data_IF_721283989998
#
_entry.id   IF_721283989998
#
_cell.length_a   1.000
_cell.length_b   1.000
_cell.length_c   1.000
_cell.angle_alpha   90.00
_cell.angle_beta   90.00
_cell.angle_gamma   90.00
#
_symmetry.space_group_name_H-M   'P 1'
#
loop_
_entity.id
_entity.type
_entity.pdbx_description
1 polymer ?
#
# COMPACT_ATOMS: atom_id res chain seq x y z
N UNK A 1 -0.77 -3.14 18.18
CA UNK A 1 0.24 -3.55 18.29
C UNK A 1 0.29 -5.52 17.90
N UNK A 2 1.03 -5.77 17.50
CA UNK A 2 1.22 -7.16 17.13
C UNK A 2 1.67 -8.13 17.92
N UNK A 3 0.62 -8.66 18.50
CA UNK A 3 1.29 -9.78 19.72
C UNK A 3 1.44 -11.21 19.19
N UNK A 4 1.58 -11.80 18.38
CA UNK A 4 2.24 -13.02 17.42
C UNK A 4 2.09 -13.36 16.04
N UNK A 5 2.83 -14.10 15.25
CA UNK A 5 2.75 -14.65 14.94
C UNK A 5 1.46 -15.21 13.63
N UNK A 6 0.80 -15.30 14.43
CA UNK A 6 -0.99 -15.55 13.75
C UNK A 6 -1.67 -14.57 13.00
N UNK A 7 -1.70 -13.24 13.86
CA UNK A 7 -2.05 -11.82 13.71
C UNK A 7 -1.44 -11.53 12.83
N UNK A 8 0.17 -11.65 12.71
CA UNK A 8 0.86 -11.07 11.78
C UNK A 8 0.41 -11.52 10.61
N UNK A 9 0.71 -13.30 10.13
CA UNK A 9 0.02 -13.68 9.11
C UNK A 9 -1.14 -13.28 8.63
N UNK A 10 -2.28 -12.76 9.74
CA UNK A 10 -3.58 -12.44 8.94
C UNK A 10 -3.62 -10.50 8.80
N UNK A 11 -2.51 -9.81 8.89
CA UNK A 11 -2.49 -9.01 8.64
C UNK A 11 -0.92 -8.63 7.44
N UNK A 12 -0.22 -9.54 6.87
CA UNK A 12 0.63 -9.50 5.95
C UNK A 12 0.82 -10.79 4.99
N UNK A 13 0.59 -10.77 3.85
CA UNK A 13 0.70 -12.21 3.20
C UNK A 13 1.59 -11.75 2.05
N UNK A 14 2.48 -12.54 1.64
CA UNK A 14 3.80 -12.97 0.84
C UNK A 14 3.20 -13.84 -0.40
N UNK A 15 2.85 -13.40 -1.64
CA UNK A 15 3.03 -14.41 -2.68
C UNK A 15 4.08 -14.77 -3.74
N UNK A 16 5.17 -15.52 -4.08
CA UNK A 16 5.56 -15.60 -4.92
C UNK A 16 5.38 -15.77 -6.81
N UNK A 17 5.16 -15.72 -7.36
CA UNK A 17 5.23 -16.21 -8.63
C UNK A 17 6.39 -15.73 -9.95
N UNK A 18 6.90 -16.90 -9.58
CA UNK A 18 8.30 -16.42 -10.75
C UNK A 18 9.25 -15.77 -10.31
N UNK A 19 9.96 -14.61 -10.81
CA UNK A 19 10.55 -13.62 -10.11
C UNK A 19 9.54 -12.18 -9.10
N UNK A 20 8.24 -11.94 -9.67
CA UNK A 20 7.28 -10.80 -8.99
C UNK A 20 6.80 -11.84 -7.76
N UNK A 21 6.57 -10.59 -7.08
CA UNK A 21 5.91 -10.81 -5.81
C UNK A 21 4.18 -9.76 -5.56
N UNK A 22 3.53 -10.51 -4.89
CA UNK A 22 2.46 -10.02 -4.18
C UNK A 22 2.57 -10.05 -2.94
N UNK A 23 1.99 -8.27 -2.59
CA UNK A 23 1.76 -8.10 -1.14
C UNK A 23 0.49 -8.04 -1.02
N UNK A 24 -0.24 -8.48 -0.05
CA UNK A 24 -1.07 -8.11 0.87
C UNK A 24 -1.13 -8.10 1.82
N UNK A 25 -1.65 -6.38 2.26
CA UNK A 25 -1.90 -6.02 3.81
C UNK A 25 -3.27 -5.91 4.47
N UNK A 26 -3.71 -6.13 5.11
CA UNK A 26 -4.66 -6.29 5.39
C UNK A 26 -4.51 -4.96 6.94
N UNK A 27 -6.20 -4.43 6.80
CA UNK A 27 -6.55 -3.41 8.06
C UNK A 27 -4.98 -2.26 7.92
N UNK A 28 -4.03 -2.08 6.62
CA UNK A 28 -3.52 -1.01 6.49
C UNK A 28 -4.17 0.60 6.17
N UNK A 29 -3.97 1.71 6.65
CA UNK A 29 -5.02 3.22 6.43
C UNK A 29 -4.42 3.38 5.61
N UNK A 30 -5.84 3.55 5.00
CA UNK A 30 -5.32 4.11 3.34
C UNK A 30 -4.87 5.73 3.47
N UNK A 31 -5.47 6.33 4.40
CA UNK A 31 -4.95 7.84 4.82
C UNK A 31 -3.43 7.91 5.00
N UNK A 32 -2.81 7.01 5.65
CA UNK A 32 -1.07 6.92 5.80
C UNK A 32 -0.79 6.36 4.33
N UNK A 33 -1.03 5.81 3.67
CA UNK A 33 -0.31 5.14 2.20
C UNK A 33 -0.67 6.68 1.55
N UNK A 34 -2.24 7.57 1.51
CA UNK A 34 -1.96 8.40 0.68
C UNK A 34 -1.36 9.77 0.66
N UNK A 35 -0.66 9.96 2.82
CA UNK A 35 -0.10 10.82 2.60
C UNK A 35 1.72 10.42 2.42
N UNK A 36 1.71 8.98 2.21
CA UNK A 36 3.20 8.84 2.44
C UNK A 36 3.61 8.93 0.77
N UNK A 37 2.22 8.32 0.04
CA UNK A 37 2.66 8.47 -1.56
C UNK A 37 1.47 9.89 -2.00
N UNK A 38 2.14 11.13 -1.44
CA UNK A 38 1.24 12.45 -1.83
C UNK A 38 1.60 12.80 -2.94
N UNK A 39 3.09 12.91 -3.11
CA UNK A 39 3.99 13.56 -4.33
C UNK A 39 4.43 12.85 -5.36
N UNK A 40 4.34 11.93 -5.63
CA UNK A 40 4.84 10.44 -6.11
C UNK A 40 3.10 10.29 -7.39
N UNK A 41 4.12 10.25 -8.57
CA UNK A 41 3.49 10.02 -9.80
C UNK A 41 2.57 8.67 -10.10
N UNK A 42 1.49 8.52 -9.84
CA UNK A 42 0.79 7.27 -10.08
C UNK A 42 0.16 7.16 -11.86
N UNK A 43 0.13 6.23 -12.22
CA UNK A 43 -0.25 5.93 -13.26
C UNK A 43 -1.71 5.12 -13.09
N UNK A 44 -2.79 5.57 -13.97
CA UNK A 44 -3.68 5.08 -14.17
C UNK A 44 -4.35 5.56 -12.33
N UNK A 45 -4.30 5.92 -11.76
CA UNK A 45 -4.64 6.64 -10.62
C UNK A 45 -6.55 6.65 -10.87
N UNK A 46 -7.08 5.71 -9.75
CA UNK A 46 -8.55 5.97 -9.05
C UNK A 46 -8.71 5.91 -7.84
N UNK A 47 -9.02 7.05 -7.51
CA UNK A 47 -9.56 6.70 -6.09
C UNK A 47 -11.25 7.26 -5.85
N UNK A 48 -11.93 6.62 -4.59
CA UNK A 48 -13.22 6.47 -4.43
C UNK A 48 -13.26 7.37 -2.89
N UNK A 49 -13.87 8.53 -2.58
CA UNK A 49 -13.56 9.19 -1.51
C UNK A 49 -15.31 9.65 -1.46
N UNK A 50 -15.32 9.55 0.35
CA UNK A 50 -16.50 11.01 0.79
C UNK A 50 -16.09 11.81 1.10
N UNK A 51 -16.83 12.61 0.35
CA UNK A 51 -16.89 14.09 0.49
C UNK A 51 -17.43 14.33 1.84
N UNK A 52 -16.55 14.93 2.57
CA UNK A 52 -16.91 15.27 4.33
C UNK A 52 -18.01 16.62 4.15
N UNK A 53 -18.24 17.34 3.28
CA UNK A 53 -18.88 18.90 3.27
C UNK A 53 -20.51 18.24 2.38
N UNK A 54 -20.75 17.24 1.84
CA UNK A 54 -21.59 16.82 0.85
C UNK A 54 -21.84 15.35 1.27
N UNK A 55 -21.38 14.75 1.81
CA UNK A 55 -22.03 12.98 2.04
C UNK A 55 -21.76 12.30 0.74
N UNK A 56 -21.21 13.01 0.08
CA UNK A 56 -21.35 12.09 -1.36
C UNK A 56 -20.39 11.36 -1.50
N UNK A 57 -20.01 10.22 -2.10
CA UNK A 57 -18.90 9.88 -3.28
C UNK A 57 -18.75 10.13 -4.10
N UNK A 58 -17.69 10.84 -3.98
CA UNK A 58 -17.01 11.68 -5.11
C UNK A 58 -15.65 10.23 -5.64
N UNK A 59 -15.31 10.44 -6.71
CA UNK A 59 -14.15 9.69 -7.86
C UNK A 59 -13.53 10.58 -8.74
N UNK A 60 -12.19 10.20 -8.87
CA UNK A 60 -10.76 10.57 -9.80
C UNK A 60 -10.88 9.50 -10.61
N UNK A 61 -10.22 9.44 -11.55
CA UNK A 61 -9.30 8.97 -12.05
C UNK A 61 -8.82 9.58 -13.31
N UNK A 62 -7.80 9.44 -13.50
CA UNK A 62 -6.45 10.79 -14.19
C UNK A 62 -5.57 9.20 -14.80
N UNK A 63 -4.62 9.50 -15.68
CA UNK A 63 -3.31 8.44 -16.05
C UNK A 63 -2.52 8.95 -15.70
N UNK A 64 -1.74 10.39 -15.32
CA UNK A 64 -0.11 10.47 -14.92
C UNK A 64 -0.80 11.74 -13.68
N UNK A 65 -1.14 10.94 -12.26
CA UNK A 65 -1.35 12.39 -11.62
C UNK A 65 -0.58 11.98 -10.17
N UNK A 66 -0.80 12.82 -9.11
CA UNK A 66 -0.02 13.10 -7.95
C UNK A 66 -1.34 13.39 -6.94
N UNK A 67 -1.59 12.58 -5.57
CA UNK A 67 -2.19 12.96 -4.94
C UNK A 67 -2.71 14.69 -4.42
N UNK A 68 -1.27 15.17 -4.48
CA UNK A 68 -1.36 16.76 -4.41
C UNK A 68 -1.68 17.44 -5.23
N UNK A 69 -2.04 16.98 -6.26
CA UNK A 69 -2.76 17.64 -7.30
C UNK A 69 -4.61 17.98 -6.94
N UNK A 70 -4.22 17.11 -6.16
CA UNK A 70 -6.40 17.14 -5.93
C UNK A 70 -6.63 17.71 -4.19
N UNK A 71 -5.47 17.58 -3.85
CA UNK A 71 -5.83 17.78 -2.16
C UNK A 71 -4.53 18.56 -1.58
N UNK A 72 -4.52 19.02 -0.27
CA UNK A 72 -3.78 19.42 0.64
C UNK A 72 -3.05 18.03 1.49
N UNK A 73 -2.63 17.87 2.56
CA UNK A 73 -2.16 17.15 3.09
C UNK A 73 -2.51 16.62 4.07
N UNK A 74 -3.64 18.04 4.68
CA UNK A 74 -3.97 18.11 5.91
C UNK A 74 -5.25 17.60 5.87
N UNK A 75 -6.10 17.50 4.23
CA UNK A 75 -7.46 16.91 3.66
C UNK A 75 -7.50 15.74 3.99
N UNK A 76 -6.18 14.92 3.39
CA UNK A 76 -5.77 13.76 3.29
C UNK A 76 -5.90 12.65 4.80
N UNK A 77 -5.44 13.49 5.45
CA UNK A 77 -5.12 12.77 7.06
C UNK A 77 -6.75 12.15 7.06
N UNK A 78 -7.62 13.06 6.88
CA UNK A 78 -9.02 13.08 7.63
C UNK A 78 -10.14 12.45 6.51
N UNK A 79 -9.74 12.33 4.93
CA UNK A 79 -10.31 12.03 4.03
C UNK A 79 -11.04 10.38 4.24
N UNK A 80 -12.49 9.81 4.40
CA UNK A 80 -12.70 8.74 4.03
C UNK A 80 -12.12 8.09 3.10
N UNK A 81 -11.05 7.75 3.09
CA UNK A 81 -11.16 6.99 1.17
C UNK A 81 -11.77 5.42 1.30
N UNK A 82 -12.49 5.13 0.27
CA UNK A 82 -13.47 3.94 0.31
C UNK A 82 -12.53 3.11 -0.86
N UNK A 83 -11.88 3.20 -1.74
CA UNK A 83 -10.88 2.97 -2.48
C UNK A 83 -9.82 3.42 -3.62
N UNK A 84 -8.39 2.96 -3.45
CA UNK A 84 -7.09 3.90 -4.13
C UNK A 84 -6.86 2.64 -4.85
N UNK A 85 -6.57 3.07 -6.21
CA UNK A 85 -5.52 2.33 -7.11
C UNK A 85 -4.85 3.02 -8.24
N UNK A 86 -3.71 2.08 -8.50
CA UNK A 86 -2.89 2.66 -9.59
C UNK A 86 -1.64 2.17 -9.91
N UNK A 87 -0.65 2.17 -10.23
CA UNK A 87 0.80 1.79 -11.02
C UNK A 87 1.44 3.07 -10.54
N UNK A 88 2.77 2.75 -10.31
CA UNK A 88 3.89 3.22 -9.86
C UNK A 88 4.81 2.76 -10.28
N UNK A 89 5.31 3.89 -11.66
CA UNK A 89 6.15 3.46 -12.87
C UNK A 89 7.47 3.67 -11.76
N UNK A 90 7.78 4.22 -11.02
CA UNK A 90 9.06 4.42 -10.56
C UNK A 90 9.48 3.17 -9.54
N UNK A 91 8.78 2.38 -9.14
CA UNK A 91 8.69 1.23 -8.44
C UNK A 91 8.19 0.26 -9.13
N UNK A 92 7.83 -0.17 -10.35
CA UNK A 92 7.14 -1.28 -11.73
C UNK A 92 6.51 -2.20 -10.30
N UNK A 93 5.34 -1.56 -9.67
CA UNK A 93 4.49 -2.20 -9.28
C UNK A 93 2.86 -1.79 -9.34
N UNK A 94 1.49 -2.32 -9.26
CA UNK A 94 0.51 -2.22 -9.49
C UNK A 94 0.07 -2.29 -8.01
N UNK A 95 -1.07 -1.09 -7.48
CA UNK A 95 -1.61 -1.59 -6.07
C UNK A 95 -3.35 -1.18 -5.88
N UNK A 96 -3.70 -1.93 -5.65
CA UNK A 96 -5.32 -1.46 -5.60
C UNK A 96 -5.49 -1.95 -3.75
N UNK A 97 -6.99 -1.20 -3.74
CA UNK A 97 -7.98 -1.40 -2.29
C UNK A 97 -9.04 -2.74 -2.33
N UNK A 98 -8.83 -3.58 -2.01
CA UNK A 98 -10.07 -4.50 -2.07
C UNK A 98 -10.88 -4.53 -0.71
N UNK A 99 -11.73 -3.86 -0.17
CA UNK A 99 -12.45 -3.84 1.16
C UNK A 99 -11.33 -3.05 2.16
N UNK A 100 -10.68 -3.77 3.24
CA UNK A 100 -9.20 -3.86 4.71
C UNK A 100 -7.99 -4.14 3.79
N UNK A 101 -8.12 -4.60 2.68
CA UNK A 101 -6.94 -5.28 2.37
C UNK A 101 -6.17 -4.17 1.26
N UNK A 102 -4.90 -3.93 1.64
CA UNK A 102 -4.28 -3.44 0.12
C UNK A 102 -3.61 -4.42 -0.37
N UNK A 103 -3.13 -4.38 -1.55
CA UNK A 103 -2.90 -5.69 -2.48
C UNK A 103 -1.91 -5.19 -3.67
N UNK A 104 -0.85 -5.25 -3.35
CA UNK A 104 0.26 -4.49 -4.27
C UNK A 104 1.06 -6.12 -4.99
N UNK A 105 0.66 -5.63 -6.15
CA UNK A 105 0.98 -6.40 -7.10
C UNK A 105 1.92 -6.43 -8.25
N UNK A 106 2.56 -7.55 -8.97
CA UNK A 106 3.92 -7.43 -9.48
C UNK A 106 5.05 -6.94 -8.90
N UNK A 107 4.87 -6.70 -7.96
CA UNK A 107 6.58 -6.01 -7.31
C UNK A 107 7.37 -6.72 -7.91
N UNK A 108 8.76 -6.42 -8.12
CA UNK A 108 9.90 -6.97 -8.84
C UNK A 108 10.72 -7.48 -7.29
N UNK A 109 11.56 -8.35 -7.31
CA UNK A 109 12.30 -9.17 -6.23
C UNK A 109 13.22 -7.59 -6.02
N UNK A 110 13.58 -6.75 -6.60
CA UNK A 110 15.00 -5.89 -6.13
C UNK A 110 14.02 -5.12 -5.21
N UNK A 111 12.88 -4.39 -5.56
CA UNK A 111 11.90 -3.34 -4.97
C UNK A 111 11.25 -4.00 -4.21
N UNK A 112 11.65 -5.02 -3.50
CA UNK A 112 10.59 -5.25 -2.64
C UNK A 112 11.07 -5.35 -1.48
N UNK A 113 12.18 -5.35 -0.69
CA UNK A 113 12.71 -4.72 0.25
C UNK A 113 12.90 -3.69 0.01
N UNK A 114 12.69 -2.55 -0.49
CA UNK A 114 12.54 -1.29 -0.79
C UNK A 114 11.09 -1.04 -0.12
N UNK A 115 9.91 -1.48 -1.30
CA UNK A 115 8.59 -1.11 -0.46
C UNK A 115 8.49 -1.81 0.86
N UNK A 116 8.78 -2.37 1.14
CA UNK A 116 8.12 -2.92 2.32
C UNK A 116 8.79 -1.70 2.99
N UNK A 117 10.09 -1.35 3.52
CA UNK A 117 10.86 -0.17 4.16
C UNK A 117 10.22 0.72 4.14
N UNK A 118 9.85 1.03 3.31
CA UNK A 118 8.63 2.31 2.82
C UNK A 118 7.39 1.84 3.69
N UNK A 119 6.56 0.95 3.15
CA UNK A 119 5.11 0.72 3.70
C UNK A 119 4.91 0.68 5.20
N UNK A 120 6.38 -0.01 5.68
CA UNK A 120 6.10 -0.47 7.04
C UNK A 120 7.24 0.64 7.75
N UNK A 121 7.67 1.63 7.35
CA UNK A 121 8.69 2.43 8.16
C UNK A 121 8.07 2.92 9.75
N UNK A 122 6.56 2.98 10.35
CA UNK A 122 6.18 3.74 10.97
C UNK A 122 5.62 2.01 12.22
N UNK A 123 5.88 1.28 11.48
CA UNK A 123 5.81 0.10 12.43
C UNK A 123 6.94 -0.26 13.47
N UNK A 124 6.43 -1.06 14.51
CA UNK A 124 8.14 -1.12 15.47
C UNK A 124 9.31 -1.87 14.65
N UNK A 125 9.90 -1.80 14.47
CA UNK A 125 11.14 -2.75 13.85
C UNK A 125 11.49 -3.68 14.33
N UNK A 126 11.20 -4.59 15.19
CA UNK A 126 10.88 -6.07 16.25
C UNK A 126 10.08 -6.75 14.58
N UNK A 127 8.93 -6.27 14.64
CA UNK A 127 8.30 -6.71 13.22
C UNK A 127 8.89 -6.50 12.16
N UNK A 128 8.75 -4.96 11.46
CA UNK A 128 9.97 -5.06 10.27
C UNK A 128 11.07 -6.07 10.22
N UNK A 129 11.62 -6.33 10.83
CA UNK A 129 12.72 -7.75 10.79
C UNK A 129 12.34 -8.96 11.02
N UNK A 130 10.93 -9.47 11.95
CA UNK A 130 10.54 -10.70 10.94
C UNK A 130 10.03 -10.88 10.14
N UNK A 131 9.29 -9.47 9.87
CA UNK A 131 8.38 -9.17 8.73
C UNK A 131 9.72 -9.75 7.01
N UNK A 132 10.61 -8.97 7.48
CA UNK A 132 11.89 -9.26 6.77
C UNK A 132 12.20 -10.68 6.54
N UNK A 133 12.81 -11.39 7.62
CA UNK A 133 12.82 -13.14 8.31
C UNK A 133 12.14 -13.70 7.30
N UNK A 134 10.85 -13.38 7.45
CA UNK A 134 10.01 -14.53 7.02
C UNK A 134 10.09 -14.50 5.79
N UNK A 135 10.29 -13.45 5.11
CA UNK A 135 10.13 -12.87 3.46
C UNK A 135 11.58 -13.37 3.11
N UNK A 136 12.65 -13.44 3.75
CA UNK A 136 13.70 -14.12 3.47
C UNK A 136 13.79 -15.49 3.16
N UNK A 137 13.38 -16.09 4.72
CA UNK A 137 13.38 -17.59 4.24
C UNK A 137 12.44 -18.17 3.14
N UNK A 138 11.03 -17.48 3.01
CA UNK A 138 10.43 -18.11 1.77
C UNK A 138 11.13 -17.25 0.23
N UNK A 139 12.14 -16.53 0.22
CA UNK A 139 12.85 -16.11 -0.60
C UNK A 139 14.19 -16.80 -1.05
N UNK A 140 14.90 -18.00 0.60
CA UNK A 140 15.86 -18.65 0.70
C UNK A 140 15.39 -20.08 0.00
N UNK A 141 14.47 -21.04 -0.12
CA UNK A 141 14.03 -22.05 0.16
C UNK A 141 13.50 -22.50 -1.73
N UNK A 142 13.82 -21.61 -2.45
CA UNK A 142 14.21 -21.76 -3.99
C UNK A 142 15.31 -22.41 -4.31
#
# INVERSE_FOLDING_TARGET
>A
MIKNVQEFNRLFQLYQKDNRFNLYINDYPKNEFALQFFTDEIEELTLEYIDSTTDTLKKIHDYRAKLSDYFKSEELATLEIKSISGYFNHYDFYFLTKNQTFIFNFIHRDFLSQLIDILLAELDCNFISRLKTELLINLEYD
#
